data_IF_562017618498
#
_entry.id   IF_562017618498
#
_cell.length_a   1.000
_cell.length_b   1.000
_cell.length_c   1.000
_cell.angle_alpha   90.00
_cell.angle_beta   90.00
_cell.angle_gamma   90.00
#
_symmetry.space_group_name_H-M   'P 1'
#
loop_
_entity.id
_entity.type
_entity.pdbx_description
1 polymer ?
#
# COMPACT_ATOMS: atom_id res chain seq x y z
N UNK A 1 11.98 7.15 -5.18
CA UNK A 1 11.41 7.15 -6.48
C UNK A 1 10.37 8.98 -6.47
N UNK A 2 10.05 9.53 -5.51
CA UNK A 2 9.20 10.97 -5.23
C UNK A 2 10.51 11.64 -5.92
N UNK A 3 11.55 12.03 -5.55
CA UNK A 3 12.43 12.94 -5.91
C UNK A 3 12.74 12.69 -7.92
N UNK A 4 12.61 12.02 -8.35
CA UNK A 4 13.15 11.53 -9.50
C UNK A 4 11.94 11.83 -10.52
N UNK A 5 10.31 12.06 -9.89
CA UNK A 5 9.31 12.46 -10.76
C UNK A 5 8.66 13.98 -10.57
N UNK A 6 9.08 15.00 -11.82
CA UNK A 6 9.44 16.35 -11.96
C UNK A 6 7.31 16.05 -11.84
N UNK A 7 6.69 15.66 -12.39
CA UNK A 7 5.32 15.61 -12.64
C UNK A 7 4.48 15.22 -11.67
N UNK A 8 4.66 14.03 -11.48
CA UNK A 8 3.72 13.07 -10.94
C UNK A 8 2.85 13.54 -9.40
N UNK A 9 1.55 12.77 -9.10
CA UNK A 9 1.10 12.88 -7.66
C UNK A 9 1.65 11.49 -6.97
N UNK A 10 2.13 11.59 -6.03
CA UNK A 10 2.34 10.57 -5.23
C UNK A 10 1.71 10.61 -4.27
N UNK A 11 0.75 9.24 -4.01
CA UNK A 11 -0.43 9.19 -2.84
C UNK A 11 0.62 8.01 -2.01
N UNK A 12 0.85 8.12 -0.60
CA UNK A 12 1.19 7.32 0.67
C UNK A 12 -0.32 7.67 1.39
N UNK A 13 -0.37 5.97 1.94
CA UNK A 13 -1.17 5.32 3.17
C UNK A 13 -0.79 5.38 3.91
N UNK A 14 -0.49 5.78 5.46
CA UNK A 14 -0.08 5.33 6.48
C UNK A 14 -0.47 5.16 7.38
N UNK A 15 -0.35 4.19 8.73
CA UNK A 15 -1.30 4.42 9.75
C UNK A 15 -1.08 5.55 10.18
N UNK A 16 -2.10 6.26 11.36
CA UNK A 16 -2.49 7.42 12.00
C UNK A 16 -1.14 7.20 12.86
N UNK A 17 -0.83 8.64 13.13
CA UNK A 17 0.20 8.28 14.45
C UNK A 17 -0.04 8.20 15.50
N UNK A 18 -1.41 8.13 15.88
CA UNK A 18 -1.64 7.79 17.23
C UNK A 18 -1.95 6.71 17.18
N UNK A 19 -1.71 5.93 15.92
CA UNK A 19 -2.43 4.21 15.86
C UNK A 19 -2.12 3.53 17.19
N UNK A 20 -2.52 2.70 17.72
CA UNK A 20 -1.72 1.46 18.80
C UNK A 20 -2.76 0.53 18.51
N UNK A 21 -1.99 -0.93 18.55
CA UNK A 21 -2.55 -2.17 18.38
C UNK A 21 -3.62 -2.41 19.48
N UNK A 22 -3.67 -1.62 20.32
CA UNK A 22 -4.56 -1.93 21.40
C UNK A 22 -5.84 -1.57 21.35
N UNK A 23 -6.00 -0.21 20.26
CA UNK A 23 -7.34 0.53 20.27
C UNK A 23 -7.54 -0.06 18.91
N UNK A 24 -7.20 -1.44 17.96
CA UNK A 24 -7.27 -1.68 16.57
C UNK A 24 -8.34 -2.74 16.91
N UNK A 25 -9.91 -1.71 17.04
CA UNK A 25 -11.29 -2.99 17.02
C UNK A 25 -11.81 -3.26 16.20
N UNK A 26 -11.55 -2.38 15.14
CA UNK A 26 -12.29 -2.08 14.07
C UNK A 26 -11.60 -2.66 12.30
N UNK A 27 -10.89 -3.42 12.77
CA UNK A 27 -9.74 -3.99 11.49
C UNK A 27 -10.59 -5.73 10.90
N UNK A 28 -10.84 -5.61 10.23
CA UNK A 28 -11.64 -7.21 9.94
C UNK A 28 -10.47 -7.93 9.66
N UNK A 29 -9.05 -7.16 9.26
CA UNK A 29 -7.64 -8.35 9.38
C UNK A 29 -6.85 -8.08 10.61
N UNK A 30 -6.33 -9.21 10.90
CA UNK A 30 -5.48 -9.11 12.15
C UNK A 30 -4.18 -8.24 11.61
N UNK A 31 -3.19 -7.31 12.69
CA UNK A 31 -2.30 -6.54 12.19
C UNK A 31 -1.22 -7.47 12.42
N UNK A 32 -0.54 -7.81 11.53
CA UNK A 32 1.21 -8.04 11.61
C UNK A 32 2.05 -7.05 12.16
N UNK A 33 3.35 -7.65 12.04
CA UNK A 33 4.54 -6.61 12.25
C UNK A 33 4.42 -5.59 13.18
N UNK A 34 3.65 -5.98 14.51
CA UNK A 34 3.91 -5.13 15.45
C UNK A 34 4.88 -3.69 15.81
N UNK A 35 6.16 -5.14 15.15
CA UNK A 35 7.48 -4.12 16.18
C UNK A 35 7.80 -3.43 14.97
N UNK A 36 7.70 -3.29 14.15
CA UNK A 36 7.48 -2.05 12.39
C UNK A 36 6.71 -0.88 12.98
N UNK A 37 5.28 -1.48 13.41
CA UNK A 37 3.99 -0.45 13.37
C UNK A 37 4.65 0.39 14.68
N UNK A 38 4.83 0.03 16.10
CA UNK A 38 5.54 0.43 17.16
C UNK A 38 6.97 1.56 16.80
N UNK A 39 7.65 1.36 15.53
CA UNK A 39 9.05 2.13 15.64
C UNK A 39 8.64 3.11 14.33
N UNK A 40 7.55 2.67 13.95
CA UNK A 40 7.45 3.56 12.76
C UNK A 40 7.83 5.59 12.55
N UNK A 41 8.24 5.64 11.43
CA UNK A 41 8.54 7.14 11.46
C UNK A 41 7.99 7.83 10.56
N UNK A 42 6.88 8.42 10.54
CA UNK A 42 5.63 8.85 9.37
C UNK A 42 6.57 9.58 8.60
N UNK A 43 6.61 9.24 7.22
CA UNK A 43 7.23 10.16 5.90
C UNK A 43 8.60 10.30 6.19
N UNK A 44 9.33 9.69 6.86
CA UNK A 44 11.01 9.46 6.84
C UNK A 44 11.59 9.78 5.83
N UNK A 45 10.73 9.52 4.48
CA UNK A 45 11.55 9.13 3.13
C UNK A 45 11.62 10.40 2.14
N UNK A 46 10.35 11.32 2.70
CA UNK A 46 10.04 12.58 2.52
C UNK A 46 9.81 13.81 3.16
N UNK A 47 9.45 13.55 4.46
CA UNK A 47 10.09 15.39 4.96
C UNK A 47 10.94 15.88 5.16
N UNK A 48 10.70 17.08 4.93
CA UNK A 48 11.89 18.16 4.73
C UNK A 48 12.43 17.84 3.42
N UNK A 49 12.16 17.15 2.36
CA UNK A 49 12.83 17.16 0.81
C UNK A 49 11.32 18.40 0.43
N UNK A 50 12.39 18.41 -0.89
CA UNK A 50 11.36 19.05 -1.70
C UNK A 50 10.51 18.53 -2.40
N UNK A 51 10.20 17.42 -2.72
CA UNK A 51 8.88 16.26 -3.12
C UNK A 51 8.07 16.44 -2.05
N UNK A 52 8.13 16.63 -0.76
CA UNK A 52 7.06 16.51 0.06
C UNK A 52 6.34 17.09 -0.58
N UNK A 53 6.17 19.09 -0.53
CA UNK A 53 4.74 19.99 -0.64
C UNK A 53 4.83 19.67 -1.95
N UNK A 54 5.75 19.28 -3.12
CA UNK A 54 5.41 19.18 -4.61
C UNK A 54 4.72 18.19 -5.22
N UNK A 55 5.07 17.05 -4.42
CA UNK A 55 3.86 15.57 -5.22
C UNK A 55 3.55 14.90 -4.48
N UNK A 56 3.86 14.45 -3.50
CA UNK A 56 3.56 14.03 -2.35
C UNK A 56 2.34 14.16 -1.26
N UNK A 57 1.05 13.24 -1.25
CA UNK A 57 0.07 13.32 -0.29
C UNK A 57 0.14 12.33 0.10
N UNK A 58 0.37 12.54 2.01
CA UNK A 58 0.04 11.80 3.01
C UNK A 58 -1.60 11.35 3.16
N UNK A 59 -1.72 10.00 3.48
CA UNK A 59 -3.49 9.99 3.64
C UNK A 59 -2.69 8.93 4.96
N UNK A 60 -4.08 8.60 6.37
CA UNK A 60 -4.03 8.44 7.32
C UNK A 60 -4.95 7.25 7.61
N UNK A 61 -4.59 5.91 7.40
CA UNK A 61 -5.36 5.23 7.66
C UNK A 61 -4.81 4.03 7.38
N UNK A 62 -5.83 2.70 7.73
CA UNK A 62 -5.95 1.62 7.91
C UNK A 62 -6.01 0.53 6.37
N UNK A 63 -5.25 0.82 5.19
CA UNK A 63 -5.51 0.21 3.92
C UNK A 63 -6.37 -0.87 3.90
N UNK A 64 -6.81 -2.01 5.34
CA UNK A 64 -7.58 -3.12 5.52
C UNK A 64 -9.20 -2.63 5.28
N UNK A 65 -9.20 -1.07 5.69
CA UNK A 65 -10.69 -0.53 5.59
C UNK A 65 -11.00 0.59 5.26
N UNK A 66 -9.85 1.18 4.45
CA UNK A 66 -9.83 2.50 3.59
C UNK A 66 -10.67 2.10 2.15
N UNK A 67 -11.22 3.27 1.22
CA UNK A 67 -11.66 3.13 0.27
C UNK A 67 -10.66 3.81 -0.86
N UNK A 68 -9.64 3.06 -1.58
CA UNK A 68 -8.70 3.89 -2.40
C UNK A 68 -9.23 5.11 -3.68
N UNK A 69 -11.17 4.58 -4.10
CA UNK A 69 -11.35 5.40 -4.71
C UNK A 69 -11.79 6.65 -4.17
N UNK A 70 -11.60 6.96 -2.63
CA UNK A 70 -11.40 8.38 -2.60
C UNK A 70 -10.30 9.47 -2.97
N UNK A 71 -9.02 8.48 -2.59
CA UNK A 71 -7.75 8.82 -3.04
C UNK A 71 -7.55 8.62 -4.29
N UNK A 72 -7.77 8.12 -4.86
CA UNK A 72 -7.72 8.42 -6.59
C UNK A 72 -7.69 7.71 -7.65
N UNK A 73 -7.24 7.42 -8.94
CA UNK A 73 -7.00 6.81 -9.61
C UNK A 73 -5.37 6.34 -10.45
N UNK A 74 -4.56 5.87 -9.30
CA UNK A 74 -3.30 6.17 -9.56
C UNK A 74 -2.91 4.95 -10.85
N UNK A 75 -1.86 5.09 -11.81
CA UNK A 75 -1.43 4.33 -12.91
C UNK A 75 -0.54 3.38 -12.04
N UNK A 76 0.11 3.78 -11.67
CA UNK A 76 1.18 2.50 -10.71
C UNK A 76 0.78 2.49 -9.07
N UNK A 77 0.86 1.47 -8.84
CA UNK A 77 0.53 1.05 -7.18
C UNK A 77 2.20 0.16 -6.71
N UNK A 78 2.47 0.84 -5.27
CA UNK A 78 3.39 -0.11 -4.65
C UNK A 78 2.95 -0.50 -3.47
N UNK A 79 2.79 -1.38 -3.42
CA UNK A 79 2.57 -2.42 -1.85
C UNK A 79 3.15 -2.74 -1.37
N UNK A 80 3.86 -2.58 -0.22
CA UNK A 80 4.60 -2.97 0.80
C UNK A 80 4.01 -2.67 2.17
N UNK A 81 2.94 -3.42 2.76
CA UNK A 81 2.50 -3.76 3.37
C UNK A 81 2.38 -4.42 4.29
N UNK A 82 1.49 -5.20 4.91
CA UNK A 82 1.66 -6.23 5.60
C UNK A 82 2.13 -7.62 5.15
N UNK A 83 2.84 -8.60 4.98
CA UNK A 83 3.02 -9.79 4.43
C UNK A 83 1.78 -10.80 4.61
N UNK A 84 0.79 -10.78 5.20
CA UNK A 84 -0.07 -12.03 5.02
C UNK A 84 -0.59 -11.94 3.79
N UNK A 85 -1.13 -13.24 3.63
CA UNK A 85 -2.00 -13.33 2.18
C UNK A 85 -2.81 -12.53 2.01
N UNK A 86 -3.65 -12.53 3.35
CA UNK A 86 -5.00 -11.62 3.21
C UNK A 86 -4.85 -10.12 3.10
N UNK A 87 -4.30 -9.56 3.56
CA UNK A 87 -3.48 -7.73 3.45
C UNK A 87 -3.20 -7.87 2.12
N UNK A 88 -2.33 -8.49 1.27
CA UNK A 88 -2.09 -8.74 0.01
C UNK A 88 -3.18 -8.66 -1.29
N UNK A 89 -3.85 -9.52 -0.39
CA UNK A 89 -5.26 -9.82 -1.31
C UNK A 89 -5.82 -8.78 -1.06
N UNK A 90 -6.21 -8.18 -0.23
CA UNK A 90 -7.38 -6.85 0.20
C UNK A 90 -6.81 -5.57 -0.62
N UNK A 91 -5.43 -5.21 -0.69
CA UNK A 91 -5.05 -4.44 -0.54
C UNK A 91 -4.86 -4.24 -2.09
N UNK A 92 -4.53 -5.21 -3.12
CA UNK A 92 -4.66 -5.67 -4.58
C UNK A 92 -6.05 -5.52 -5.07
N UNK A 93 -6.99 -5.88 -4.68
CA UNK A 93 -8.37 -5.97 -5.08
C UNK A 93 -8.73 -4.56 -5.26
N UNK A 94 -8.77 -3.59 -3.79
CA UNK A 94 -8.64 -2.12 -4.27
C UNK A 94 -7.59 -1.27 -4.89
N UNK A 95 -6.71 -1.73 -5.22
CA UNK A 95 -5.43 -1.22 -6.34
C UNK A 95 -6.34 -1.52 -7.63
N UNK A 96 -6.79 -3.05 -8.10
CA UNK A 96 -7.35 -3.45 -9.45
C UNK A 96 -9.22 -2.53 -9.71
N UNK A 97 -10.02 -2.23 -8.81
CA UNK A 97 -10.83 -1.86 -9.01
C UNK A 97 -10.92 -0.10 -9.18
N UNK A 98 -9.28 1.03 -9.05
CA UNK A 98 -9.03 2.07 -9.00
C UNK A 98 -8.36 2.09 -10.16
N UNK A 99 -7.39 1.12 -10.56
CA UNK A 99 -6.50 1.14 -11.35
C UNK A 99 -7.28 1.13 -12.82
N UNK A 100 -6.51 2.73 -13.91
CA UNK A 100 -7.19 2.64 -15.24
C UNK A 100 -6.00 1.69 -15.95
N UNK A 101 -7.19 1.10 -17.21
CA UNK A 101 -6.26 0.54 -18.16
C UNK A 101 -4.85 0.78 -18.37
N UNK A 102 -4.07 -0.78 -18.33
CA UNK A 102 -3.05 -0.17 -18.66
C UNK A 102 -1.88 -0.04 -17.22
N UNK A 103 -2.75 0.50 -16.15
CA UNK A 103 -1.64 0.72 -14.88
C UNK A 103 -0.49 -0.35 -14.62
N UNK A 104 -0.11 -0.66 -13.02
CA UNK A 104 0.96 -1.52 -13.38
C UNK A 104 0.82 -1.49 -11.41
N UNK A 105 0.93 -2.62 -10.98
CA UNK A 105 1.23 -2.87 -9.26
C UNK A 105 2.16 -3.53 -9.19
N UNK A 106 3.03 -3.05 -8.22
CA UNK A 106 4.01 -3.63 -7.70
C UNK A 106 3.95 -3.98 -6.23
N UNK A 107 4.66 -5.40 -5.90
CA UNK A 107 4.61 -5.89 -4.74
C UNK A 107 5.96 -6.21 -3.96
N UNK A 108 5.84 -6.03 -2.99
CA UNK A 108 7.63 -6.05 -2.51
C UNK A 108 7.70 -7.17 -1.60
N UNK A 109 8.76 -7.24 -0.95
CA UNK A 109 8.96 -8.53 -0.07
C UNK A 109 8.53 -9.91 -0.82
N UNK A 110 8.66 -10.36 -2.17
CA UNK A 110 7.93 -11.42 -2.96
C UNK A 110 9.27 -12.25 -2.55
N UNK A 111 9.62 -13.12 -1.65
CA UNK A 111 11.05 -13.87 -1.72
C UNK A 111 10.23 -14.84 -0.47
N UNK A 112 10.72 -15.99 0.02
CA UNK A 112 10.70 -17.19 0.99
C UNK A 112 10.41 -16.88 2.31
N UNK A 113 10.74 -15.95 2.99
CA UNK A 113 10.44 -15.22 4.05
C UNK A 113 9.30 -14.67 4.28
N UNK A 114 8.68 -13.89 3.53
CA UNK A 114 7.04 -14.22 3.01
C UNK A 114 6.40 -14.75 2.49
N UNK A 115 6.05 -15.77 2.78
CA UNK A 115 4.67 -16.69 2.42
C UNK A 115 3.69 -16.44 1.67
N UNK A 116 3.36 -15.43 2.67
CA UNK A 116 1.94 -14.75 2.23
C UNK A 116 1.69 -13.90 1.13
N UNK A 117 2.89 -13.23 0.56
CA UNK A 117 3.39 -12.41 -0.66
C UNK A 117 3.32 -13.31 -1.70
N UNK A 118 4.19 -14.20 -1.56
CA UNK A 118 4.74 -15.45 -2.58
C UNK A 118 3.16 -15.73 -3.25
N UNK A 119 2.43 -16.82 -2.30
CA UNK A 119 1.38 -17.68 -2.89
C UNK A 119 0.20 -16.42 -3.45
N UNK A 120 0.16 -15.10 -2.79
CA UNK A 120 -0.60 -14.37 -3.68
C UNK A 120 -0.58 -13.97 -4.60
N UNK A 121 1.29 -13.34 -4.97
CA UNK A 121 1.24 -12.87 -6.40
C UNK A 121 1.20 -14.34 -7.41
N UNK A 122 1.99 -15.26 -6.67
CA UNK A 122 1.76 -16.99 -7.83
C UNK A 122 0.16 -17.07 -8.31
N UNK A 123 -0.83 -16.91 -6.95
CA UNK A 123 -2.52 -16.94 -7.59
C UNK A 123 -2.87 -15.77 -8.58
N UNK A 124 -2.16 -14.88 -8.37
CA UNK A 124 -2.54 -13.57 -9.17
C UNK A 124 -2.89 -13.72 -10.79
N UNK A 125 -1.90 -14.63 -11.70
CA UNK A 125 -2.27 -14.52 -12.83
C UNK A 125 -3.68 -15.26 -13.30
N UNK A 126 -3.90 -16.35 -12.33
CA UNK A 126 -4.52 -17.46 -12.66
C UNK A 126 -6.27 -16.58 -12.22
N UNK A 127 -6.40 -15.55 -11.49
CA UNK A 127 -7.69 -14.66 -11.45
C UNK A 127 -7.57 -14.06 -12.72
N UNK A 128 -7.12 -14.18 -14.09
CA UNK A 128 -7.48 -13.22 -14.95
C UNK A 128 -7.37 -11.72 -14.74
N UNK A 129 -6.48 -11.27 -14.16
CA UNK A 129 -6.78 -9.65 -13.01
C UNK A 129 -5.49 -8.75 -13.42
N UNK A 130 -5.04 -8.94 -15.03
CA UNK A 130 -4.21 -8.35 -15.33
C UNK A 130 -4.84 -6.51 -16.10
N UNK A 131 -3.93 -5.60 -15.06
CA UNK A 131 -4.36 -4.30 -15.58
C UNK A 131 -3.64 -3.89 -16.86
N UNK A 132 -3.19 -4.97 -17.78
CA UNK A 132 -2.91 -4.93 -18.59
C UNK A 132 -4.05 -5.65 -20.36
N UNK A 133 -4.94 -5.03 -20.84
CA UNK A 133 -5.61 -5.96 -21.76
C UNK A 133 -5.14 -4.86 -22.81
#
# INVERSE_FOLDING_TARGET
MAENLAHATIHTIDLPPDFSSNKDSDSSLPKDDHHLIVRRVLGREFKGQLCEERIVRQHFGDTAIIDFARIGRPTFFFIDGTHTYEHCKSDSEKCLAVCPHGGTVFWHDCDELHPGVVKFVSEWPAQGRNCSH
#
